data_IF_232207135543
#
_entry.id   IF_232207135543
#
_cell.length_a   1.000
_cell.length_b   1.000
_cell.length_c   1.000
_cell.angle_alpha   90.00
_cell.angle_beta   90.00
_cell.angle_gamma   90.00
#
_symmetry.space_group_name_H-M   'P 1'
#
loop_
_entity.id
_entity.type
_entity.pdbx_description
1 polymer ?
#
# COMPACT_ATOMS: atom_id res chain seq x y z
N UNK A 1 -23.12 -23.57 -42.76
CA UNK A 1 -23.08 -23.41 -40.98
C UNK A 1 -22.44 -22.39 -40.17
N UNK A 2 -23.01 -21.56 -39.70
CA UNK A 2 -22.19 -20.18 -39.44
C UNK A 2 -21.36 -20.48 -37.97
N UNK A 3 -20.36 -21.37 -37.51
CA UNK A 3 -19.94 -21.02 -36.06
C UNK A 3 -19.60 -20.28 -35.43
N UNK A 4 -20.46 -19.52 -34.40
CA UNK A 4 -20.49 -18.45 -33.76
C UNK A 4 -19.43 -18.76 -32.73
N UNK A 5 -18.54 -17.88 -32.71
CA UNK A 5 -16.68 -17.66 -31.73
C UNK A 5 -17.60 -17.34 -30.73
N UNK A 6 -18.18 -18.01 -29.61
CA UNK A 6 -17.95 -17.74 -28.20
C UNK A 6 -17.09 -16.93 -28.20
N UNK A 7 -16.94 -15.27 -28.23
CA UNK A 7 -15.24 -14.61 -27.17
C UNK A 7 -16.13 -14.65 -25.66
N UNK A 8 -15.21 -15.63 -25.13
CA UNK A 8 -14.98 -15.80 -23.40
C UNK A 8 -14.36 -14.43 -23.28
N UNK A 9 -15.50 -13.92 -22.81
CA UNK A 9 -14.55 -12.68 -21.80
C UNK A 9 -14.25 -12.59 -20.91
N UNK A 10 -12.77 -11.88 -20.95
CA UNK A 10 -11.94 -12.70 -18.96
C UNK A 10 -12.82 -11.78 -18.14
N UNK A 11 -13.04 -12.78 -17.11
CA UNK A 11 -13.79 -11.98 -16.03
C UNK A 11 -13.14 -10.78 -15.69
N UNK A 12 -13.65 -10.16 -14.85
CA UNK A 12 -13.55 -8.48 -14.82
C UNK A 12 -12.69 -8.71 -13.50
N UNK A 13 -11.62 -7.44 -13.78
CA UNK A 13 -10.72 -7.86 -12.26
C UNK A 13 -11.23 -6.80 -11.23
N UNK A 14 -11.53 -7.21 -10.38
CA UNK A 14 -12.12 -6.19 -9.10
C UNK A 14 -11.16 -5.95 -8.21
N UNK A 15 -11.51 -4.79 -7.61
CA UNK A 15 -10.42 -4.39 -6.50
C UNK A 15 -11.46 -4.04 -5.50
N UNK A 16 -10.78 -4.53 -3.87
CA UNK A 16 -12.07 -4.52 -2.78
C UNK A 16 -11.42 -3.19 -2.27
N UNK A 17 -12.57 -2.54 -1.84
CA UNK A 17 -12.82 -1.57 -1.44
C UNK A 17 -13.64 -1.36 0.48
N UNK A 18 -13.65 -0.16 0.75
CA UNK A 18 -14.03 -0.52 2.21
C UNK A 18 -16.06 -0.74 2.10
N UNK A 19 -16.40 0.05 0.91
CA UNK A 19 -17.74 -0.75 0.36
C UNK A 19 -18.23 -1.36 -0.01
N UNK A 20 -16.86 -2.57 -0.40
CA UNK A 20 -16.96 -3.81 -1.31
C UNK A 20 -16.25 -3.67 -2.44
N UNK A 21 -16.23 -4.98 -3.25
CA UNK A 21 -15.36 -4.87 -4.41
C UNK A 21 -16.52 -4.26 -5.56
N UNK A 22 -15.09 -3.35 -6.13
CA UNK A 22 -15.43 -2.81 -7.49
C UNK A 22 -14.37 -2.93 -8.60
N UNK A 23 -15.46 -3.50 -9.95
CA UNK A 23 -14.46 -3.49 -10.99
C UNK A 23 -13.32 -2.25 -11.11
N UNK A 24 -11.79 -2.86 -11.32
CA UNK A 24 -10.87 -2.68 -11.60
C UNK A 24 -10.74 -1.25 -12.38
N UNK A 25 -11.51 -1.22 -13.16
CA UNK A 25 -11.27 0.09 -14.56
C UNK A 25 -12.31 1.01 -13.57
N UNK A 26 -12.84 1.35 -12.63
CA UNK A 26 -13.47 2.19 -11.81
C UNK A 26 -12.52 3.18 -10.54
N UNK A 27 -11.63 2.40 -10.61
CA UNK A 27 -10.57 3.01 -9.31
C UNK A 27 -9.98 4.03 -9.70
N UNK A 28 -9.92 4.79 -10.88
CA UNK A 28 -9.69 6.56 -11.76
C UNK A 28 -8.32 6.15 -10.97
N UNK A 29 -7.68 7.37 -10.71
CA UNK A 29 -6.55 8.22 -10.28
C UNK A 29 -6.14 7.82 -8.76
N UNK A 30 -5.14 7.04 -8.53
CA UNK A 30 -4.75 6.27 -7.35
C UNK A 30 -3.78 6.50 -6.48
N UNK A 31 -3.56 7.13 -5.24
CA UNK A 31 -2.85 7.08 -4.16
C UNK A 31 -2.10 5.96 -3.70
N UNK A 32 -1.30 5.06 -3.62
CA UNK A 32 -1.14 4.00 -3.47
C UNK A 32 -0.43 3.61 -2.04
N UNK A 33 0.09 4.45 -1.09
CA UNK A 33 0.32 4.36 0.26
C UNK A 33 0.29 5.81 1.01
N UNK A 34 -1.14 5.90 1.77
CA UNK A 34 -1.40 6.87 2.54
C UNK A 34 -1.91 6.23 4.19
N UNK A 35 -1.45 7.26 4.50
CA UNK A 35 -2.27 6.77 5.77
C UNK A 35 -3.22 7.98 6.83
N UNK A 36 -4.39 7.37 7.30
CA UNK A 36 -5.51 7.97 7.72
C UNK A 36 -5.00 8.58 9.28
N UNK A 37 -4.51 7.63 10.11
CA UNK A 37 -4.37 7.63 11.78
C UNK A 37 -3.17 6.62 11.94
N UNK A 38 -2.34 6.96 12.27
CA UNK A 38 -1.30 6.09 12.63
C UNK A 38 -0.70 6.62 14.45
N UNK A 39 -0.84 5.21 15.50
CA UNK A 39 -0.60 5.16 16.68
C UNK A 39 1.14 4.34 16.83
N UNK A 40 1.79 5.17 17.29
CA UNK A 40 3.26 4.74 17.63
C UNK A 40 3.21 3.86 18.79
N UNK A 41 2.43 3.69 19.65
CA UNK A 41 2.23 3.59 21.36
C UNK A 41 2.86 1.91 21.46
N UNK A 42 2.89 1.24 20.21
CA UNK A 42 2.53 -0.38 20.23
C UNK A 42 1.99 -1.18 20.45
N UNK A 43 2.05 -2.52 19.91
CA UNK A 43 0.94 -3.24 20.20
C UNK A 43 -0.19 -3.53 21.36
N UNK A 44 0.52 -3.87 22.46
CA UNK A 44 -0.04 -4.07 23.40
C UNK A 44 -0.69 -2.62 24.40
N UNK A 45 -1.04 -0.96 23.89
CA UNK A 45 -1.38 -0.78 24.35
C UNK A 45 -2.41 0.27 23.25
N UNK A 46 -2.28 -0.66 21.76
CA UNK A 46 -2.96 0.31 20.51
C UNK A 46 -4.44 -0.03 20.89
N UNK A 47 -5.38 0.47 20.36
CA UNK A 47 -6.88 0.23 20.35
C UNK A 47 -7.69 1.81 20.16
N UNK A 48 -8.99 1.35 19.83
CA UNK A 48 -9.86 2.25 19.06
C UNK A 48 -10.26 3.29 20.54
N UNK A 49 -10.08 2.94 21.87
CA UNK A 49 -9.83 3.49 22.70
C UNK A 49 -9.26 4.72 22.78
N UNK A 50 -7.69 5.16 22.15
CA UNK A 50 -6.73 6.28 21.90
C UNK A 50 -7.28 7.12 21.18
N UNK A 51 -8.29 7.19 20.44
CA UNK A 51 -8.61 8.75 19.46
C UNK A 51 -10.66 8.68 19.32
N UNK A 52 -11.21 9.60 19.32
CA UNK A 52 -12.26 10.05 19.07
C UNK A 52 -12.46 10.10 17.19
N UNK A 53 -13.02 9.37 16.71
CA UNK A 53 -13.48 8.39 15.29
C UNK A 53 -13.76 10.30 14.68
N UNK A 54 -15.16 11.02 15.17
CA UNK A 54 -15.42 12.16 14.70
C UNK A 54 -13.98 13.21 14.30
N UNK A 55 -13.05 13.23 15.49
CA UNK A 55 -11.82 14.10 15.35
C UNK A 55 -11.37 13.55 13.99
N UNK A 56 -10.71 12.54 14.03
CA UNK A 56 -10.42 12.08 13.30
C UNK A 56 -10.65 11.68 11.85
N UNK A 57 -12.13 11.85 11.43
CA UNK A 57 -12.59 12.55 10.27
C UNK A 57 -12.39 13.96 9.85
N UNK A 58 -12.74 15.04 11.05
CA UNK A 58 -13.06 16.16 10.93
C UNK A 58 -11.27 16.51 10.38
N UNK A 59 -10.77 16.25 10.91
CA UNK A 59 -9.22 16.33 10.73
C UNK A 59 -8.72 16.11 8.63
N UNK A 60 -8.86 15.06 8.38
CA UNK A 60 -9.00 14.08 7.56
C UNK A 60 -9.46 14.54 6.19
N UNK A 61 -10.98 15.06 6.36
CA UNK A 61 -11.71 15.26 5.07
C UNK A 61 -11.66 16.37 4.25
N UNK A 62 -10.66 17.61 4.87
CA UNK A 62 -9.91 18.63 4.01
C UNK A 62 -9.31 18.45 3.15
N UNK A 63 -8.28 17.02 3.56
CA UNK A 63 -7.08 17.44 2.42
C UNK A 63 -7.65 15.89 1.76
N UNK A 64 -8.60 15.12 1.99
CA UNK A 64 -9.42 14.28 1.23
C UNK A 64 -10.07 15.15 0.02
N UNK A 65 -10.82 16.48 0.07
CA UNK A 65 -11.26 17.22 -0.90
C UNK A 65 -10.08 18.01 -1.97
N UNK A 66 -9.25 18.20 -0.86
CA UNK A 66 -7.92 19.02 -1.80
C UNK A 66 -7.48 18.32 -2.54
N UNK A 67 -7.87 17.04 -2.51
CA UNK A 67 -6.76 15.46 -3.77
C UNK A 67 -7.86 15.28 -4.67
N UNK A 68 -9.22 15.39 -4.38
CA UNK A 68 -10.20 15.53 -5.25
C UNK A 68 -10.51 16.55 -6.50
N UNK A 69 -9.76 17.50 -6.44
CA UNK A 69 -9.31 18.76 -7.02
C UNK A 69 -8.40 18.35 -8.13
N UNK A 70 -7.98 17.65 -8.06
CA UNK A 70 -6.68 16.57 -8.99
C UNK A 70 -7.05 15.11 -9.39
N UNK A 71 -8.59 15.20 -9.37
CA UNK A 71 -9.29 13.35 -9.71
C UNK A 71 -8.81 12.62 -9.04
N UNK A 72 -8.52 12.79 -7.52
CA UNK A 72 -7.87 11.59 -7.50
C UNK A 72 -9.70 10.61 -6.61
N UNK A 73 -9.35 9.23 -6.76
CA UNK A 73 -10.88 8.67 -6.81
C UNK A 73 -10.40 8.10 -6.04
N UNK A 74 -9.40 7.00 -5.81
CA UNK A 74 -9.13 6.22 -4.87
C UNK A 74 -7.99 6.12 -3.71
N UNK A 75 -7.56 6.26 -2.34
CA UNK A 75 -6.83 5.91 -1.47
C UNK A 75 -6.69 4.79 -1.21
N UNK A 76 -5.58 4.61 -1.20
CA UNK A 76 -4.87 2.83 -0.60
C UNK A 76 -4.52 3.47 1.25
N UNK A 77 -5.36 2.91 2.32
CA UNK A 77 -4.99 3.44 3.34
C UNK A 77 -3.75 2.04 3.78
N UNK A 78 -2.79 2.51 4.15
CA UNK A 78 -1.52 1.12 4.57
C UNK A 78 -1.46 1.22 6.15
N UNK A 79 -2.21 1.87 7.14
CA UNK A 79 -1.72 1.50 8.10
C UNK A 79 -2.40 0.40 9.01
N UNK A 80 -1.67 -1.07 9.45
CA UNK A 80 -2.40 -2.21 9.55
C UNK A 80 -2.76 -2.31 11.18
N UNK A 81 -3.02 -3.14 11.33
CA UNK A 81 -3.31 -3.44 12.74
C UNK A 81 -2.71 -3.15 13.81
N UNK A 82 -2.97 -2.64 15.06
CA UNK A 82 -2.18 -2.56 16.18
C UNK A 82 -1.36 -1.53 16.13
N UNK A 83 -1.37 -0.58 14.68
CA UNK A 83 -0.71 0.76 14.81
C UNK A 83 -1.81 1.56 13.92
N UNK A 84 -3.43 1.36 14.30
CA UNK A 84 -3.89 2.70 13.94
C UNK A 84 -5.17 2.64 12.84
N UNK A 85 -5.30 1.19 12.08
CA UNK A 85 -6.04 0.66 11.62
C UNK A 85 -7.36 0.66 11.66
N UNK A 86 -8.33 1.75 11.85
CA UNK A 86 -9.81 1.86 11.92
C UNK A 86 -10.89 1.64 10.80
N UNK A 87 -11.75 0.85 10.28
CA UNK A 87 -12.15 0.45 9.74
C UNK A 87 -13.54 1.29 9.21
N UNK A 88 -14.05 1.88 10.30
CA UNK A 88 -14.98 2.54 10.61
C UNK A 88 -14.89 3.90 10.39
N UNK A 89 -13.96 4.63 10.64
CA UNK A 89 -12.97 5.49 10.32
C UNK A 89 -13.37 5.54 8.31
N UNK A 90 -12.57 4.93 7.65
CA UNK A 90 -12.60 4.45 6.37
C UNK A 90 -13.66 4.60 5.73
N UNK A 91 -14.73 3.80 6.09
CA UNK A 91 -15.93 3.84 5.78
C UNK A 91 -16.31 4.75 6.03
N UNK A 92 -17.11 6.07 7.10
CA UNK A 92 -16.86 6.96 6.96
C UNK A 92 -16.59 7.85 6.14
N UNK A 93 -15.19 8.12 5.84
CA UNK A 93 -14.67 8.88 5.07
C UNK A 93 -14.84 8.36 3.54
N UNK A 94 -15.37 7.45 3.21
CA UNK A 94 -15.68 7.17 1.91
C UNK A 94 -16.78 7.41 1.43
N UNK A 95 -17.76 7.13 2.48
CA UNK A 95 -19.19 7.63 2.33
C UNK A 95 -19.42 9.63 1.97
N UNK A 96 -18.53 10.44 2.91
CA UNK A 96 -18.14 11.22 3.26
C UNK A 96 -17.80 12.02 1.54
N UNK A 97 -17.05 11.57 1.36
CA UNK A 97 -16.02 12.03 -0.06
C UNK A 97 -16.88 11.40 -1.37
N UNK A 98 -17.26 10.23 -1.31
CA UNK A 98 -17.47 9.23 -2.13
C UNK A 98 -15.97 8.24 -2.81
N UNK A 99 -15.21 8.53 -2.33
CA UNK A 99 -13.66 7.75 -2.81
C UNK A 99 -13.31 6.74 -2.63
N UNK A 100 -13.00 5.68 -3.10
CA UNK A 100 -12.75 4.46 -3.23
C UNK A 100 -11.77 4.46 -1.99
N UNK A 101 -11.53 4.05 -0.29
CA UNK A 101 -10.87 3.78 0.32
C UNK A 101 -10.30 1.85 0.12
N UNK A 102 -9.21 1.82 0.48
CA UNK A 102 -8.62 0.20 0.08
C UNK A 102 -8.26 0.39 1.57
N UNK A 103 -8.59 -0.68 1.89
CA UNK A 103 -7.62 -0.98 3.81
C UNK A 103 -7.22 -2.33 3.80
N UNK A 104 -6.65 -2.88 4.63
CA UNK A 104 -5.71 -4.26 4.83
C UNK A 104 -5.67 -5.03 5.66
N UNK A 105 -5.63 -6.18 5.82
CA UNK A 105 -4.95 -7.42 6.64
C UNK A 105 -3.36 -7.24 6.67
N UNK A 106 -2.96 -7.71 7.96
CA UNK A 106 -1.56 -7.89 8.50
C UNK A 106 -1.39 -7.39 9.44
N UNK A 107 0.20 -7.36 10.26
CA UNK A 107 0.86 -7.23 11.35
C UNK A 107 2.19 -6.55 10.75
N UNK A 108 2.66 -5.33 11.70
CA UNK A 108 3.67 -4.63 10.88
C UNK A 108 5.19 -5.08 11.68
N UNK A 109 5.90 -5.88 11.42
CA UNK A 109 6.71 -6.34 11.94
C UNK A 109 8.11 -5.66 12.13
N UNK A 110 8.48 -4.29 11.70
CA UNK A 110 9.53 -3.54 11.58
C UNK A 110 9.51 -2.74 12.81
N UNK A 111 10.21 -1.80 13.28
CA UNK A 111 10.47 -1.65 14.85
C UNK A 111 10.60 -2.65 15.82
N UNK A 112 11.18 -3.49 15.28
CA UNK A 112 11.63 -4.37 16.31
C UNK A 112 10.12 -5.28 17.06
N UNK A 113 9.43 -5.29 16.14
CA UNK A 113 8.08 -6.20 16.37
C UNK A 113 7.37 -5.35 17.44
N UNK A 114 7.64 -4.22 17.47
CA UNK A 114 6.38 -3.14 18.27
C UNK A 114 5.39 -3.26 18.35
N UNK A 115 4.62 -3.22 16.87
CA UNK A 115 3.16 -3.55 16.60
C UNK A 115 2.72 -4.67 16.13
N UNK A 116 3.72 -5.49 16.80
CA UNK A 116 3.33 -7.57 16.86
C UNK A 116 1.90 -7.65 17.99
N UNK A 117 1.30 -8.17 17.89
CA UNK A 117 0.29 -8.14 19.08
C UNK A 117 1.17 -9.81 19.80
N UNK A 118 0.87 -9.83 21.55
CA UNK A 118 1.25 -10.70 22.33
C UNK A 118 1.02 -12.48 21.50
N UNK A 119 0.07 -12.13 20.88
CA UNK A 119 -0.27 -13.78 20.29
C UNK A 119 0.26 -14.25 19.33
N UNK A 120 0.63 -13.56 18.64
CA UNK A 120 0.98 -13.72 17.82
C UNK A 120 2.85 -14.69 18.19
N UNK A 121 3.53 -14.47 18.84
CA UNK A 121 4.58 -15.55 19.38
C UNK A 121 4.29 -16.54 19.15
N UNK A 122 3.02 -17.12 19.97
CA UNK A 122 2.36 -18.35 20.74
C UNK A 122 1.89 -19.29 19.02
N UNK A 123 1.36 -18.26 17.80
CA UNK A 123 0.48 -19.05 16.57
C UNK A 123 1.92 -18.99 15.86
N UNK A 124 1.61 -20.46 14.80
CA UNK A 124 2.17 -20.85 13.65
C UNK A 124 1.68 -19.82 12.76
N UNK A 125 2.71 -19.71 11.69
CA UNK A 125 2.15 -18.86 10.32
C UNK A 125 0.90 -19.09 9.32
N UNK A 126 0.69 -20.32 10.13
CA UNK A 126 -0.71 -20.83 9.26
C UNK A 126 -2.00 -20.24 10.22
N UNK A 127 -2.05 -20.13 11.62
CA UNK A 127 -2.82 -19.74 12.18
C UNK A 127 -3.14 -18.44 12.12
N UNK A 128 -1.86 -17.70 12.17
CA UNK A 128 -1.87 -16.29 11.48
C UNK A 128 -2.72 -15.86 10.53
N UNK A 129 -2.67 -16.89 9.28
CA UNK A 129 -3.21 -16.71 8.08
C UNK A 129 -4.43 -16.72 7.91
N UNK A 130 -4.70 -17.99 9.11
CA UNK A 130 -6.44 -18.01 9.19
C UNK A 130 -7.18 -16.44 9.56
N UNK A 131 -6.79 -15.77 10.90
CA UNK A 131 -7.03 -14.52 10.94
C UNK A 131 -7.06 -13.68 9.79
N UNK A 132 -6.34 -13.63 8.70
CA UNK A 132 -6.08 -12.60 8.07
C UNK A 132 -7.46 -13.11 6.87
N UNK A 133 -7.43 -14.00 6.40
CA UNK A 133 -8.34 -15.30 5.70
C UNK A 133 -9.52 -14.60 6.10
N UNK A 134 -9.72 -14.58 7.31
CA UNK A 134 -10.91 -14.88 8.53
C UNK A 134 -11.63 -13.17 7.91
N UNK A 135 -10.80 -12.07 8.39
CA UNK A 135 -10.74 -10.63 7.82
C UNK A 135 -11.40 -10.60 6.64
N UNK A 136 -10.72 -11.21 5.48
CA UNK A 136 -11.60 -11.16 3.94
C UNK A 136 -12.90 -11.83 3.60
N UNK A 137 -12.92 -12.72 4.22
CA UNK A 137 -13.99 -13.94 4.14
C UNK A 137 -15.59 -12.99 4.99
N UNK A 138 -15.53 -12.83 5.95
CA UNK A 138 -16.32 -12.01 7.09
C UNK A 138 -15.99 -10.68 7.34
N UNK A 139 -14.94 -9.85 7.03
CA UNK A 139 -14.84 -8.61 7.73
C UNK A 139 -14.27 -8.94 8.70
N UNK A 140 -13.50 -7.21 8.61
CA UNK A 140 -12.63 -6.57 9.87
C UNK A 140 -13.49 -6.42 10.87
N UNK A 141 -12.98 -7.45 11.71
CA UNK A 141 -14.06 -7.12 13.34
C UNK A 141 -15.23 -7.18 12.71
N UNK A 142 -16.41 -6.60 13.98
CA UNK A 142 -17.94 -5.98 13.40
C UNK A 142 -18.12 -5.09 12.39
N UNK A 143 -17.26 -4.72 11.50
CA UNK A 143 -17.40 -3.56 10.55
C UNK A 143 -17.66 -3.59 9.60
N UNK A 144 -17.63 -5.13 8.88
CA UNK A 144 -18.03 -5.93 7.78
C UNK A 144 -17.24 -5.66 6.82
N UNK A 145 -16.30 -4.43 7.16
CA UNK A 145 -15.35 -3.94 6.07
C UNK A 145 -13.83 -5.09 5.49
N UNK A 146 -14.17 -5.20 4.26
CA UNK A 146 -13.29 -6.41 3.99
C UNK A 146 -11.74 -5.50 3.63
N UNK A 147 -10.39 -6.16 3.34
CA UNK A 147 -8.64 -5.89 3.35
C UNK A 147 -8.82 -5.77 2.13
N UNK A 148 -8.48 -4.91 0.99
CA UNK A 148 -7.89 -5.21 -0.44
C UNK A 148 -6.50 -5.76 -0.72
N UNK A 149 -5.75 -5.24 0.45
CA UNK A 149 -4.65 -6.14 0.81
C UNK A 149 -3.95 -6.63 1.46
N UNK A 150 -2.33 -7.31 2.17
CA UNK A 150 -1.81 -7.26 2.81
C UNK A 150 -0.95 -6.28 2.92
N UNK A 151 -1.12 -5.71 4.48
CA UNK A 151 -0.11 -5.01 4.89
C UNK A 151 0.90 -5.65 5.90
N UNK A 152 2.45 -5.93 5.55
CA UNK A 152 3.24 -6.24 6.67
C UNK A 152 4.46 -5.00 6.48
N UNK A 153 5.32 -5.42 7.86
CA UNK A 153 6.28 -4.97 7.53
C UNK A 153 7.99 -5.52 8.29
N UNK A 154 8.77 -5.31 7.71
CA UNK A 154 10.21 -6.01 7.89
C UNK A 154 10.80 -4.79 8.76
N UNK A 155 11.96 -5.02 9.54
CA UNK A 155 12.99 -4.06 9.60
C UNK A 155 14.32 -3.92 8.61
N UNK A 156 14.89 -3.05 8.19
CA UNK A 156 15.88 -2.64 7.28
C UNK A 156 16.97 -3.05 7.51
N UNK A 157 17.06 -4.27 8.45
CA UNK A 157 18.35 -5.21 8.97
C UNK A 157 19.27 -5.74 8.11
N UNK A 158 20.40 -6.04 8.17
CA UNK A 158 20.78 -7.21 6.96
C UNK A 158 20.38 -8.45 6.80
N UNK A 159 19.61 -9.23 7.56
CA UNK A 159 18.73 -10.29 7.62
C UNK A 159 17.67 -10.47 8.04
N UNK A 160 16.83 -11.39 7.72
CA UNK A 160 15.08 -11.95 8.06
C UNK A 160 15.47 -11.95 9.50
N UNK A 161 14.93 -11.71 10.77
CA UNK A 161 14.20 -12.58 11.95
C UNK A 161 13.17 -13.24 11.27
N UNK A 162 13.78 -14.70 12.66
CA UNK A 162 12.60 -15.87 12.58
C UNK A 162 10.90 -15.17 12.56
N UNK A 163 10.68 -14.27 13.23
CA UNK A 163 9.43 -13.25 13.21
C UNK A 163 8.98 -12.83 11.67
N UNK A 164 9.66 -12.37 11.30
CA UNK A 164 9.77 -11.32 9.87
C UNK A 164 9.68 -12.75 8.66
N UNK A 165 10.34 -14.06 9.16
CA UNK A 165 10.12 -14.97 8.23
C UNK A 165 8.78 -15.36 8.28
N UNK A 166 8.25 -15.67 9.52
CA UNK A 166 6.74 -16.09 9.55
C UNK A 166 5.72 -14.63 9.38
N UNK A 167 5.91 -14.03 9.62
CA UNK A 167 4.72 -12.76 9.10
C UNK A 167 4.75 -12.81 7.60
N UNK A 168 6.14 -13.28 6.89
CA UNK A 168 5.95 -13.38 5.25
C UNK A 168 5.49 -14.91 5.18
N UNK A 169 5.52 -15.46 5.74
CA UNK A 169 4.95 -16.71 5.20
C UNK A 169 3.53 -16.79 5.49
N UNK A 170 3.04 -16.01 6.97
CA UNK A 170 1.47 -16.10 6.88
C UNK A 170 1.29 -15.13 5.73
N UNK A 171 1.73 -14.12 5.86
CA UNK A 171 0.90 -13.59 3.72
C UNK A 171 1.24 -14.29 2.64
N UNK A 172 2.07 -15.45 1.81
CA UNK A 172 2.01 -15.74 1.43
C UNK A 172 1.01 -16.81 1.49
N UNK A 173 0.60 -17.96 2.51
CA UNK A 173 -0.50 -18.28 2.84
C UNK A 173 -1.91 -17.75 2.98
N UNK A 174 -1.85 -16.17 3.42
CA UNK A 174 -3.15 -15.59 3.09
C UNK A 174 -3.49 -15.09 1.44
N UNK A 175 -2.37 -14.78 1.04
CA UNK A 175 -2.41 -14.82 -0.64
C UNK A 175 -2.81 -15.50 -1.76
N UNK A 176 -2.48 -16.94 -1.09
CA UNK A 176 -3.27 -18.31 -1.97
C UNK A 176 -4.28 -18.73 -1.45
N UNK A 177 -4.96 -17.91 -0.58
CA UNK A 177 -6.63 -18.06 -0.72
C UNK A 177 -7.30 -17.48 -0.62
N UNK A 178 -6.87 -16.26 -0.22
CA UNK A 178 -8.00 -14.71 -1.04
C UNK A 178 -7.34 -14.16 -2.15
N UNK A 179 -6.32 -14.34 -2.88
CA UNK A 179 -5.83 -13.41 -4.16
C UNK A 179 -5.26 -11.93 -3.77
N UNK A 180 -5.29 -12.16 -2.29
CA UNK A 180 -4.68 -10.40 -1.91
C UNK A 180 -3.27 -9.97 -2.38
N UNK A 181 -3.13 -8.97 -2.90
CA UNK A 181 -1.11 -8.55 -2.90
C UNK A 181 -0.63 -8.68 -1.86
N UNK A 182 0.31 -8.55 -1.68
CA UNK A 182 1.36 -8.08 -0.31
C UNK A 182 2.39 -7.16 -0.53
N UNK A 183 1.83 -6.29 0.23
CA UNK A 183 2.93 -4.73 0.66
C UNK A 183 3.58 -5.07 1.34
N UNK A 184 4.76 -4.75 1.71
CA UNK A 184 5.87 -4.72 2.82
C UNK A 184 6.54 -3.64 2.74
N UNK A 185 6.82 -3.44 4.12
CA UNK A 185 7.44 -2.07 4.38
C UNK A 185 8.93 -2.80 4.76
N UNK A 186 9.80 -2.55 3.63
CA UNK A 186 11.19 -2.81 3.64
C UNK A 186 12.26 -1.90 3.15
N UNK A 187 12.39 -1.39 2.60
CA UNK A 187 13.59 -0.05 2.26
C UNK A 187 14.75 -0.65 1.34
N UNK A 188 15.67 -1.34 1.97
CA UNK A 188 16.62 -1.59 1.49
C UNK A 188 17.03 -2.90 0.66
N UNK A 189 17.54 -2.95 -0.43
CA UNK A 189 17.65 -4.24 -1.25
C UNK A 189 17.83 -5.45 -0.24
N UNK A 190 18.62 -6.01 0.07
CA UNK A 190 19.00 -7.78 1.06
C UNK A 190 17.59 -7.88 1.41
N UNK A 191 16.47 -7.10 2.44
CA UNK A 191 15.88 -7.52 3.36
C UNK A 191 14.42 -7.76 2.12
N UNK A 192 14.66 -6.73 1.14
CA UNK A 192 13.60 -7.46 -0.25
C UNK A 192 13.89 -8.45 -0.49
N UNK A 193 14.79 -8.65 -1.24
CA UNK A 193 15.21 -10.00 -1.92
C UNK A 193 15.01 -11.54 -1.11
N UNK A 194 15.07 -11.00 -0.05
CA UNK A 194 15.09 -12.41 1.20
C UNK A 194 13.93 -12.34 1.01
N UNK A 195 12.63 -11.59 1.46
CA UNK A 195 10.89 -11.78 1.40
C UNK A 195 10.67 -12.25 -0.07
N UNK A 196 11.44 -11.62 -1.11
CA UNK A 196 10.68 -12.57 -2.66
C UNK A 196 11.40 -14.40 -2.80
N UNK A 197 12.45 -13.98 -2.09
CA UNK A 197 12.82 -15.67 -1.68
C UNK A 197 12.11 -16.30 -0.70
N UNK A 198 11.44 -16.09 0.36
CA UNK A 198 10.15 -16.86 0.97
C UNK A 198 8.93 -16.59 0.07
N UNK A 199 8.49 -15.80 -0.12
CA UNK A 199 7.62 -15.91 -1.43
C UNK A 199 7.50 -16.73 -2.00
N UNK A 200 8.25 -16.93 -2.84
CA UNK A 200 8.47 -17.64 -4.03
C UNK A 200 8.57 -19.18 -3.24
N UNK A 201 9.78 -19.36 -1.89
CA UNK A 201 9.57 -20.77 -2.09
C UNK A 201 8.03 -21.55 -1.04
N UNK A 202 7.10 -20.32 -1.56
CA UNK A 202 6.00 -20.58 -1.01
C UNK A 202 4.96 -20.34 -2.75
N UNK A 203 5.26 -20.74 -3.18
CA UNK A 203 4.61 -20.60 -5.01
C UNK A 203 4.19 -19.60 -5.37
N UNK A 204 4.22 -17.87 -4.02
CA UNK A 204 3.55 -17.17 -4.59
C UNK A 204 4.69 -15.94 -6.19
N UNK A 205 4.00 -15.68 -6.74
CA UNK A 205 4.68 -15.20 -8.12
C UNK A 205 5.13 -13.65 -7.19
N UNK A 206 6.55 -13.18 -7.82
CA UNK A 206 6.68 -11.58 -7.47
C UNK A 206 5.63 -10.60 -7.92
N UNK A 207 5.11 -10.73 -8.93
CA UNK A 207 4.25 -10.29 -9.52
C UNK A 207 3.13 -9.32 -8.03
N UNK A 208 3.02 -10.46 -7.01
CA UNK A 208 2.27 -10.22 -6.24
C UNK A 208 2.63 -9.80 -5.08
N UNK A 209 3.94 -9.19 -4.96
CA UNK A 209 4.48 -8.49 -4.50
C UNK A 209 4.72 -6.88 -4.63
N UNK A 210 4.66 -5.72 -3.96
CA UNK A 210 5.09 -4.56 -3.17
C UNK A 210 6.01 -4.51 -2.72
N UNK A 211 7.20 -3.79 -2.93
CA UNK A 211 8.55 -3.38 -2.37
C UNK A 211 8.26 -2.44 -2.24
N UNK A 212 7.64 -1.78 -0.70
CA UNK A 212 7.62 -0.62 -0.09
C UNK A 212 8.60 -0.14 0.12
N UNK A 213 8.46 1.54 0.46
CA UNK A 213 10.10 2.25 0.22
C UNK A 213 11.29 1.73 -0.69
N UNK A 214 10.73 1.18 -1.86
CA UNK A 214 11.69 1.19 -2.80
C UNK A 214 13.07 1.66 -2.92
N UNK A 215 12.58 3.71 -2.77
CA UNK A 215 13.61 4.75 -3.08
C UNK A 215 14.59 4.29 -1.94
N UNK A 216 14.99 3.70 -1.24
CA UNK A 216 16.08 3.56 -0.26
C UNK A 216 16.75 1.65 -0.51
N UNK A 217 16.22 1.57 -1.85
CA UNK A 217 17.15 0.47 -2.47
C UNK A 217 17.77 1.33 -3.68
N UNK A 218 18.45 0.54 -4.30
CA UNK A 218 19.73 0.99 -5.34
C UNK A 218 18.21 0.79 -6.74
N UNK A 219 19.63 1.41 -7.94
CA UNK A 219 18.54 1.23 -8.39
C UNK A 219 18.86 0.12 -9.75
N UNK A 220 19.62 -0.77 -8.81
CA UNK A 220 19.86 -2.36 -9.66
C UNK A 220 19.35 -3.11 -9.46
N UNK A 221 18.85 -2.73 -7.82
CA UNK A 221 18.26 -4.03 -7.04
C UNK A 221 16.72 -3.33 -7.41
N UNK A 222 16.13 -2.01 -7.91
CA UNK A 222 14.64 -2.28 -8.04
C UNK A 222 14.64 -2.43 -9.56
N UNK A 223 15.83 -2.42 -10.16
CA UNK A 223 15.28 -2.62 -11.84
C UNK A 223 15.56 -4.75 -11.93
N UNK A 224 16.58 -5.05 -10.93
CA UNK A 224 16.65 -6.06 -11.00
C UNK A 224 14.83 -6.83 -10.24
N UNK A 225 14.10 -6.32 -9.22
CA UNK A 225 13.00 -6.61 -8.65
C UNK A 225 11.52 -6.57 -9.45
N UNK A 226 11.63 -5.32 -10.57
CA UNK A 226 10.76 -4.82 -11.78
C UNK A 226 10.61 -6.23 -12.77
N UNK A 227 12.43 -6.28 -12.85
CA UNK A 227 12.26 -7.91 -14.13
C UNK A 227 11.53 -9.21 -13.42
N UNK A 228 11.52 -9.40 -12.25
CA UNK A 228 10.77 -10.55 -11.63
C UNK A 228 9.43 -10.27 -11.31
N UNK A 229 8.96 -8.72 -12.05
CA UNK A 229 7.49 -8.67 -11.94
C UNK A 229 7.36 -8.13 -10.85
N UNK A 230 7.82 -8.03 -9.51
CA UNK A 230 7.89 -6.76 -8.43
C UNK A 230 7.20 -5.50 -8.80
N UNK A 231 6.30 -5.08 -8.05
CA UNK A 231 5.92 -3.48 -7.95
C UNK A 231 6.98 -2.49 -7.07
N UNK A 232 7.52 -1.56 -7.52
CA UNK A 232 8.55 -0.95 -7.01
C UNK A 232 7.59 0.54 -6.14
N UNK A 233 7.46 0.70 -5.37
CA UNK A 233 6.38 2.14 -4.47
C UNK A 233 7.84 2.68 -3.73
N UNK A 234 7.70 3.59 -5.12
CA UNK A 234 8.39 5.22 -4.20
C UNK A 234 7.42 5.58 -4.03
N UNK A 235 7.74 6.04 -2.72
CA UNK A 235 6.19 6.39 -1.63
C UNK A 235 6.58 7.06 -1.03
N UNK A 236 7.79 7.99 -0.58
CA UNK A 236 8.13 8.87 0.06
C UNK A 236 7.97 10.52 -0.53
N UNK A 237 6.88 10.65 -1.43
CA UNK A 237 7.29 12.17 -2.27
C UNK A 237 7.07 13.17 -1.42
N UNK A 238 7.81 14.01 -0.69
CA UNK A 238 7.60 14.90 0.62
C UNK A 238 8.31 16.56 0.30
N UNK A 239 7.14 17.27 0.35
CA UNK A 239 7.84 18.64 -0.15
C UNK A 239 8.25 19.24 0.68
N UNK A 240 8.50 18.62 1.92
CA UNK A 240 9.43 19.46 2.98
C UNK A 240 10.80 19.00 3.20
N UNK A 241 11.20 17.94 1.78
CA UNK A 241 12.58 17.71 2.05
C UNK A 241 13.17 18.70 1.05
N UNK A 242 14.36 18.91 1.61
CA UNK A 242 15.32 20.36 1.25
C UNK A 242 15.69 19.87 -0.06
N UNK A 243 15.44 21.15 -0.97
CA UNK A 243 15.91 20.72 -3.16
C UNK A 243 17.61 20.53 -2.64
N UNK A 244 17.60 19.35 -3.60
CA UNK A 244 19.37 18.85 -3.16
C UNK A 244 19.36 17.81 -2.35
N UNK A 245 18.46 17.09 -1.54
CA UNK A 245 18.76 16.67 -0.50
C UNK A 245 18.35 14.78 -1.36
N UNK A 246 18.91 13.66 -0.55
CA UNK A 246 18.69 12.63 -1.57
C UNK A 246 16.93 12.56 -1.08
N UNK A 247 16.31 12.08 -1.79
CA UNK A 247 14.63 11.68 -1.72
C UNK A 247 13.79 13.08 -1.87
N UNK A 248 14.73 14.52 -2.64
CA UNK A 248 13.44 14.98 -2.76
C UNK A 248 12.61 14.88 -4.23
N UNK A 249 12.43 15.79 -4.80
CA UNK A 249 11.18 15.99 -5.67
C UNK A 249 12.00 15.27 -7.04
N UNK A 250 13.27 15.88 -7.16
CA UNK A 250 13.73 15.70 -8.44
C UNK A 250 14.38 14.24 -8.28
N UNK A 251 15.26 13.80 -7.35
CA UNK A 251 15.46 12.41 -6.99
C UNK A 251 14.34 11.27 -7.30
N UNK A 252 13.30 11.82 -7.15
CA UNK A 252 11.86 10.62 -7.47
C UNK A 252 11.38 10.77 -9.11
N UNK A 253 11.56 12.21 -9.68
CA UNK A 253 11.88 12.03 -10.74
C UNK A 253 12.94 11.36 -11.69
N UNK A 254 13.84 11.50 -11.40
CA UNK A 254 15.40 10.66 -11.64
C UNK A 254 15.59 9.24 -11.75
N UNK A 255 14.66 8.82 -10.68
CA UNK A 255 14.22 7.62 -10.27
C UNK A 255 13.32 7.09 -11.20
N UNK A 256 12.80 7.44 -11.16
CA UNK A 256 11.18 7.05 -12.08
C UNK A 256 11.95 7.09 -13.76
N UNK A 257 12.53 8.33 -14.08
CA UNK A 257 13.13 8.10 -15.85
C UNK A 257 13.86 7.37 -15.77
N UNK A 258 14.63 6.85 -14.80
CA UNK A 258 15.99 6.04 -14.70
C UNK A 258 15.14 4.22 -14.80
N UNK A 259 14.30 4.13 -14.31
CA UNK A 259 13.22 2.91 -14.19
C UNK A 259 12.32 2.90 -15.82
N UNK A 260 11.81 3.95 -16.27
CA UNK A 260 10.99 4.32 -17.64
C UNK A 260 12.40 3.41 -18.50
N UNK A 261 13.56 4.35 -18.54
CA UNK A 261 14.96 4.18 -19.62
C UNK A 261 15.44 2.54 -19.49
N UNK A 262 14.52 1.77 -18.66
CA UNK A 262 15.15 0.64 -18.38
C UNK A 262 14.03 -0.20 -18.86
N UNK A 263 12.98 0.38 -18.86
CA UNK A 263 11.60 -0.23 -19.49
C UNK A 263 10.70 -1.03 -18.52
N UNK A 264 10.60 -0.29 -17.17
CA UNK A 264 9.94 -1.02 -16.01
C UNK A 264 9.07 0.12 -15.24
N UNK A 265 8.58 1.53 -16.16
CA UNK A 265 8.01 2.30 -16.12
C UNK A 265 6.02 1.84 -14.92
N UNK A 266 5.96 0.30 -16.45
CA UNK A 266 5.06 -0.26 -15.90
C UNK A 266 4.89 -0.91 -14.89
N UNK A 267 5.90 -0.71 -13.68
CA UNK A 267 6.07 -0.94 -12.18
C UNK A 267 6.58 -0.53 -11.39
N UNK A 268 5.92 0.74 -11.88
CA UNK A 268 6.08 1.48 -10.60
C UNK A 268 5.28 2.33 -9.78
N UNK A 269 4.92 2.23 -8.89
CA UNK A 269 4.44 3.10 -7.97
C UNK A 269 4.50 4.26 -6.95
N UNK A 270 3.50 5.28 -7.30
CA UNK A 270 4.17 6.36 -6.21
C UNK A 270 3.19 7.03 -5.60
N UNK A 271 3.48 7.25 -4.65
CA UNK A 271 2.29 8.33 -3.16
C UNK A 271 3.58 8.48 -2.34
N UNK A 272 3.01 9.21 -1.10
CA UNK A 272 3.73 10.02 -0.26
C UNK A 272 3.95 9.87 1.19
N UNK A 273 3.37 8.18 1.48
CA UNK A 273 3.47 7.93 2.66
C UNK A 273 2.94 9.01 3.78
N UNK A 274 2.36 9.77 3.63
CA UNK A 274 1.34 10.88 4.44
C UNK A 274 0.45 10.78 4.98
N UNK A 275 -0.51 11.61 5.58
CA UNK A 275 -1.16 11.88 6.37
C UNK A 275 -0.69 11.58 7.74
N UNK A 276 -1.34 11.22 8.58
CA UNK A 276 -1.00 10.14 10.17
C UNK A 276 -1.28 11.27 10.72
N UNK A 277 -2.57 11.05 11.70
CA UNK A 277 -3.46 11.64 12.42
C UNK A 277 -2.73 10.82 13.86
N UNK A 278 -2.42 11.51 14.79
CA UNK A 278 -1.52 11.19 16.00
C UNK A 278 -2.09 11.15 17.32
N UNK A 279 -3.10 10.39 17.65
CA UNK A 279 -4.12 9.99 19.24
C UNK A 279 -2.99 11.02 20.29
N UNK A 280 -1.77 11.06 19.86
CA UNK A 280 -1.12 11.34 21.01
C UNK A 280 -0.45 12.68 21.07
N UNK A 281 -0.67 13.37 19.95
CA UNK A 281 -0.25 14.82 19.66
C UNK A 281 -1.73 15.05 19.89
N UNK A 282 -1.71 16.98 20.32
CA UNK A 282 -2.78 17.86 20.29
C UNK A 282 -3.45 17.59 18.99
N UNK A 283 -4.81 18.07 18.78
CA UNK A 283 -5.27 18.08 17.63
C UNK A 283 -5.26 17.32 16.29
N UNK A 284 -4.45 15.47 16.89
CA UNK A 284 -3.82 14.62 16.01
C UNK A 284 -2.78 15.13 15.32
N UNK A 285 -2.17 16.17 15.94
CA UNK A 285 -0.91 16.73 15.24
C UNK A 285 -0.52 17.43 13.86
N UNK A 286 0.67 17.62 13.67
CA UNK A 286 1.22 18.06 11.85
C UNK A 286 0.15 17.16 10.74
N UNK A 287 -0.52 17.14 9.93
CA UNK A 287 -0.97 16.01 9.38
C UNK A 287 -0.58 16.89 7.59
N UNK A 288 0.19 15.58 7.46
CA UNK A 288 0.82 16.06 5.95
C UNK A 288 -0.15 15.53 4.80
N UNK A 289 -0.68 16.69 4.09
CA UNK A 289 -1.50 16.48 2.76
C UNK A 289 -0.81 15.58 1.60
N UNK A 290 -1.78 15.25 0.61
CA UNK A 290 -1.67 14.43 -0.43
C UNK A 290 -1.41 14.86 -1.73
N UNK A 291 -0.86 16.47 -1.99
CA UNK A 291 -0.50 17.04 -3.26
C UNK A 291 0.18 17.19 -3.84
N UNK A 292 1.35 16.46 -3.17
CA UNK A 292 2.61 16.31 -3.66
C UNK A 292 3.24 15.98 -4.90
N UNK A 293 2.38 14.97 -4.66
CA UNK A 293 2.80 14.64 -6.52
C UNK A 293 2.03 15.16 -7.62
N UNK A 294 1.16 16.00 -7.65
CA UNK A 294 0.01 16.12 -8.63
C UNK A 294 0.87 18.53 -8.51
N UNK A 295 1.64 18.93 -7.34
CA UNK A 295 2.01 19.95 -7.42
C UNK A 295 3.28 20.15 -7.83
N UNK A 296 4.41 18.91 -7.79
CA UNK A 296 5.30 18.76 -7.65
C UNK A 296 5.93 17.93 -8.24
N UNK A 297 5.85 16.85 -8.04
CA UNK A 297 6.49 15.96 -9.04
C UNK A 297 6.08 15.09 -10.40
N UNK A 298 4.78 15.63 -10.88
CA UNK A 298 4.25 15.39 -11.87
C UNK A 298 4.99 16.98 -13.23
N UNK A 299 4.72 17.94 -12.63
CA UNK A 299 5.50 18.84 -13.25
C UNK A 299 7.02 18.51 -13.37
N UNK A 300 8.05 18.03 -12.38
CA UNK A 300 9.10 17.24 -12.64
C UNK A 300 9.05 16.16 -13.16
N UNK A 301 8.39 15.67 -13.36
CA UNK A 301 8.07 14.18 -14.72
C UNK A 301 7.98 15.34 -15.94
N UNK A 302 6.96 15.34 -16.18
CA UNK A 302 7.11 16.41 -17.77
C UNK A 302 8.24 17.11 -18.17
N UNK A 303 9.23 17.83 -17.44
CA UNK A 303 10.10 18.16 -17.52
C UNK A 303 11.39 17.27 -17.96
N UNK A 304 11.49 16.12 -17.49
CA UNK A 304 12.27 15.16 -17.74
C UNK A 304 11.60 14.11 -19.11
N UNK A 305 10.28 14.52 -19.87
CA UNK A 305 9.85 14.54 -21.15
C UNK A 305 9.01 12.85 -21.06
N UNK A 306 8.49 12.78 -19.86
CA UNK A 306 7.21 11.59 -19.83
C UNK A 306 6.32 12.55 -20.41
N UNK A 307 5.39 11.61 -21.31
CA UNK A 307 3.98 12.02 -22.13
C UNK A 307 2.61 11.84 -20.85
N UNK A 308 1.66 12.68 -21.14
CA UNK A 308 0.78 12.19 -20.15
C UNK A 308 -0.12 10.70 -19.75
N UNK A 309 0.59 9.98 -21.24
CA UNK A 309 -0.12 8.36 -20.92
C UNK A 309 1.06 7.78 -19.94
N UNK A 310 2.30 8.30 -19.98
CA UNK A 310 3.42 7.74 -19.05
C UNK A 310 3.07 7.95 -17.62
N UNK A 311 2.36 9.07 -17.49
CA UNK A 311 1.88 10.08 -15.94
C UNK A 311 0.25 9.25 -16.12
N UNK A 312 -0.25 8.88 -16.66
CA UNK A 312 -1.46 8.14 -16.86
C UNK A 312 -1.47 6.44 -16.40
N UNK A 313 -0.36 6.05 -17.03
CA UNK A 313 0.58 4.67 -16.36
C UNK A 313 1.08 4.57 -14.70
N UNK A 314 1.37 5.72 -14.48
CA UNK A 314 1.63 5.31 -13.02
C UNK A 314 0.87 5.90 -11.86
N UNK A 315 -0.27 6.33 -12.35
CA UNK A 315 -1.56 7.24 -11.36
C UNK A 315 -2.83 6.16 -11.57
N UNK A 316 -3.13 5.34 -12.19
CA UNK A 316 -4.52 4.84 -12.93
C UNK A 316 -3.76 3.28 -13.16
N UNK A 317 -3.14 3.35 -14.12
CA UNK A 317 -3.26 1.81 -14.91
C UNK A 317 -2.35 0.52 -14.01
N UNK A 318 -1.15 1.18 -13.49
CA UNK A 318 -0.41 0.38 -12.55
C UNK A 318 -1.16 0.13 -11.06
N UNK A 319 -1.51 1.08 -10.70
CA UNK A 319 -1.97 1.31 -9.04
C UNK A 319 -3.39 0.10 -9.44
N UNK A 320 -4.27 0.13 -10.25
CA UNK A 320 -4.99 -1.04 -10.87
C UNK A 320 -4.78 -2.60 -11.08
N UNK A 321 -3.60 -2.58 -11.98
CA UNK A 321 -2.94 -4.17 -11.92
C UNK A 321 -2.19 -4.22 -10.86
N UNK A 322 -1.45 -3.74 -9.67
CA UNK A 322 -1.31 -4.15 -8.45
C UNK A 322 -2.23 -4.53 -7.26
N UNK A 323 -3.48 -4.08 -7.40
CA UNK A 323 -4.33 -4.01 -6.31
C UNK A 323 -5.57 -4.83 -6.49
N UNK A 324 -5.38 -5.19 -7.96
CA UNK A 324 -6.52 -6.33 -8.46
C UNK A 324 -6.22 -7.58 -7.60
N UNK A 325 -8.14 -8.59 -7.33
CA UNK A 325 -8.00 -9.50 -7.02
C UNK A 325 -7.41 -10.58 -7.75
N UNK A 326 -6.31 -11.57 -7.24
CA UNK A 326 -5.55 -12.35 -7.94
C UNK A 326 -6.78 -13.56 -7.85
N UNK A 327 -7.44 -14.21 -8.98
CA UNK A 327 -7.82 -15.98 -8.76
C UNK A 327 -6.91 -17.04 -8.92
#
# INVERSE_FOLDING_TARGET
MAGLMSCSQKPEQMIMTVNGPVPASQVGITLTHEHVLVDFIGADSAGYHRWEKQEVVKKVLPYLAEIQEYKVTTLVECTPAYLGRDPWILKELSSETGMHLITNTGYYGAHNNLFIPEHFSNMSAREISEIWVDEFENGIEESGVKPGFIKIGVDGHDTLSKEHVKIITAAALTHQQTGLVIASHTGPDRPAFEQISVLQSHDVDPSCFIWVHAQRGSLEGNIRAANMGVWISLDNVNLNIEEGSEYDVRWYADRINELKNAGYLNKVLISHDAGWYKPEEADGGTFRGFSGIFTALIPALEQKGLSTEEIHLLLEVNPRNAFFLRN
#
